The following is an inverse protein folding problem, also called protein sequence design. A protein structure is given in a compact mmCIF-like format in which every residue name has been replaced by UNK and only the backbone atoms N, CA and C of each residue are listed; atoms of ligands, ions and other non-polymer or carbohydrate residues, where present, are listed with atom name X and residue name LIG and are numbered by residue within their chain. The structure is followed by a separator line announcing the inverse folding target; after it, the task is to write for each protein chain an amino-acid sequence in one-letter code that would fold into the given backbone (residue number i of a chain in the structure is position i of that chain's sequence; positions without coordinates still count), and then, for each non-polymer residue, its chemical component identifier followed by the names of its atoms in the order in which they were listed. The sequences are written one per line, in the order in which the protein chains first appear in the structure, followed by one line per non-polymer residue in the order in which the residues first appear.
data_IF_043478720994
#
_entry.id   IF_043478720994
#
_cell.length_a   1.000
_cell.length_b   1.000
_cell.length_c   1.000
_cell.angle_alpha   90.00
_cell.angle_beta   90.00
_cell.angle_gamma   90.00
#
_symmetry.space_group_name_H-M   'P 1'
#
loop_
_entity.id
_entity.type
_entity.pdbx_description
1 polymer ?
#
# COMPACT_ATOMS: atom_id res chain seq x y z
N UNK A 1 5.64 -32.13 6.66
CA UNK A 1 5.47 -31.41 5.84
C UNK A 1 4.32 -31.00 5.62
N UNK A 2 3.22 -30.38 5.82
CA UNK A 2 1.64 -30.38 6.00
C UNK A 2 1.40 -29.28 4.72
N UNK A 3 0.93 -30.48 3.80
CA UNK A 3 0.67 -29.98 2.21
C UNK A 3 -0.72 -29.74 2.14
N UNK A 4 -1.23 -28.46 1.50
CA UNK A 4 -2.11 -27.49 1.17
C UNK A 4 -2.59 -27.88 -0.19
N UNK A 5 -4.00 -28.52 -0.23
CA UNK A 5 -4.56 -28.31 -1.79
C UNK A 5 -5.56 -27.97 -1.98
N UNK A 6 -5.78 -26.58 -3.10
CA UNK A 6 -6.76 -25.65 -3.03
C UNK A 6 -7.44 -26.15 -4.56
N UNK A 7 -8.33 -27.29 -4.44
CA UNK A 7 -9.54 -27.63 -5.74
C UNK A 7 -10.12 -27.13 -6.42
N UNK A 8 -10.27 -27.39 -7.45
CA UNK A 8 -11.71 -26.83 -8.29
C UNK A 8 -12.33 -25.59 -8.16
N UNK A 9 -11.03 -24.39 -7.80
CA UNK A 9 -11.31 -22.81 -7.68
C UNK A 9 -10.92 -22.16 -9.44
N UNK A 10 -11.73 -21.43 -9.15
CA UNK A 10 -11.30 -20.30 -10.49
C UNK A 10 -10.02 -19.38 -10.07
N UNK A 11 -8.86 -19.97 -10.34
CA UNK A 11 -7.79 -18.89 -9.95
C UNK A 11 -7.41 -17.95 -10.63
N UNK A 12 -7.31 -16.80 -10.14
CA UNK A 12 -6.65 -15.60 -10.88
C UNK A 12 -5.42 -15.47 -10.78
N UNK A 13 -4.65 -16.52 -12.50
CA UNK A 13 -3.00 -16.78 -12.29
C UNK A 13 -2.51 -15.72 -12.88
N UNK A 14 -1.12 -15.68 -12.46
CA UNK A 14 0.04 -14.39 -13.07
C UNK A 14 0.11 -13.22 -12.63
N UNK A 15 0.81 -12.41 -13.08
CA UNK A 15 0.69 -10.94 -12.48
C UNK A 15 -0.74 -10.48 -13.53
N UNK A 16 -1.02 -10.84 -14.58
CA UNK A 16 -2.44 -10.65 -15.26
C UNK A 16 -3.68 -11.56 -14.93
N UNK A 17 -3.57 -11.89 -13.51
CA UNK A 17 -4.90 -12.03 -13.11
C UNK A 17 -5.84 -13.64 -13.80
N UNK A 18 -5.41 -13.87 -14.43
CA UNK A 18 -5.65 -14.89 -15.69
C UNK A 18 -6.79 -15.48 -15.17
N UNK A 19 -8.36 -16.17 -15.07
CA UNK A 19 -8.99 -17.11 -14.62
C UNK A 19 -8.89 -18.10 -15.14
N UNK A 20 -8.57 -19.35 -14.35
CA UNK A 20 -8.53 -20.72 -14.83
C UNK A 20 -8.76 -21.93 -13.79
N UNK A 21 -9.20 -22.72 -13.95
CA UNK A 21 -9.70 -23.47 -12.91
C UNK A 21 -8.66 -25.23 -12.93
N UNK A 22 -8.30 -24.61 -12.04
CA UNK A 22 -7.02 -25.40 -11.75
C UNK A 22 -6.82 -25.58 -10.07
N UNK A 23 -5.84 -27.07 -9.99
CA UNK A 23 -5.80 -27.16 -8.57
C UNK A 23 -4.18 -26.50 -8.23
N UNK A 24 -4.29 -25.91 -7.12
CA UNK A 24 -2.83 -25.38 -6.28
C UNK A 24 -2.40 -26.34 -5.47
N UNK A 25 -1.38 -26.21 -5.30
CA UNK A 25 -0.62 -27.26 -4.49
C UNK A 25 0.47 -26.13 -3.63
N UNK A 26 0.23 -26.34 -2.47
CA UNK A 26 1.21 -25.30 -1.36
C UNK A 26 1.42 -26.47 -0.55
N UNK A 27 2.95 -25.99 -0.18
CA UNK A 27 3.87 -26.86 0.35
C UNK A 27 5.29 -25.61 1.36
N UNK A 28 5.38 -26.03 2.74
CA UNK A 28 6.29 -24.90 3.02
C UNK A 28 5.84 -23.31 2.85
N UNK A 29 5.13 -22.96 2.77
CA UNK A 29 4.30 -21.39 2.52
C UNK A 29 4.61 -21.44 1.53
N UNK A 30 4.86 -22.05 0.22
CA UNK A 30 5.10 -21.59 -1.29
C UNK A 30 3.97 -22.50 -1.67
N UNK A 31 3.64 -22.12 -3.05
CA UNK A 31 2.76 -22.11 -4.24
C UNK A 31 4.15 -23.20 -5.19
N UNK A 32 4.02 -24.75 -4.86
CA UNK A 32 4.74 -25.75 -5.57
C UNK A 32 4.32 -25.89 -7.07
N UNK A 33 3.02 -26.17 -7.19
CA UNK A 33 2.30 -26.75 -8.62
C UNK A 33 1.28 -26.17 -8.65
N UNK A 34 0.68 -25.88 -10.00
CA UNK A 34 -0.11 -25.33 -10.21
C UNK A 34 -0.78 -26.07 -11.46
N UNK A 35 -1.84 -27.07 -11.48
CA UNK A 35 -2.05 -28.58 -12.18
C UNK A 35 -3.77 -28.87 -12.52
N UNK A 36 -3.90 -29.24 -13.84
CA UNK A 36 -5.49 -29.46 -13.75
C UNK A 36 -5.50 -31.08 -13.62
N UNK A 37 -4.55 -32.01 -13.49
CA UNK A 37 -4.41 -33.28 -12.69
C UNK A 37 -5.13 -32.95 -11.31
N UNK A 38 -5.32 -34.70 -11.24
CA UNK A 38 -5.63 -34.77 -9.56
C UNK A 38 -4.27 -34.63 -8.57
N UNK A 39 -4.33 -34.25 -7.38
CA UNK A 39 -3.30 -34.24 -6.38
C UNK A 39 -3.79 -35.37 -5.61
N UNK A 40 -2.80 -36.34 -5.35
CA UNK A 40 -3.22 -37.53 -4.85
C UNK A 40 -3.06 -37.57 -3.08
N UNK A 41 -2.68 -36.77 -2.80
CA UNK A 41 -2.48 -36.50 -1.25
C UNK A 41 -2.88 -35.03 -0.59
N UNK A 42 -2.87 -34.85 0.84
CA UNK A 42 -2.64 -33.44 1.05
C UNK A 42 -4.14 -33.16 2.45
N UNK A 43 -4.01 -32.18 2.84
CA UNK A 43 -5.35 -31.04 3.00
C UNK A 43 -5.71 -30.56 2.03
N UNK A 44 -7.02 -30.72 2.13
CA UNK A 44 -8.18 -30.12 1.00
C UNK A 44 -8.87 -29.06 1.25
N UNK A 45 -8.60 -27.64 0.45
CA UNK A 45 -9.51 -27.00 0.48
C UNK A 45 -10.55 -27.00 -0.80
N UNK A 46 -11.81 -27.40 -0.75
CA UNK A 46 -12.87 -27.65 -1.87
C UNK A 46 -13.47 -25.85 -2.52
N UNK A 47 -13.14 -25.55 -3.44
CA UNK A 47 -13.27 -24.38 -3.83
C UNK A 47 -13.73 -24.22 -5.12
N UNK A 48 -14.95 -25.32 -5.49
CA UNK A 48 -15.26 -25.80 -6.77
C UNK A 48 -16.38 -24.22 -6.70
N UNK A 49 -16.94 -23.17 -5.40
CA UNK A 49 -17.91 -22.46 -6.08
C UNK A 49 -17.21 -20.58 -5.04
N UNK A 50 -15.79 -20.85 -5.01
CA UNK A 50 -14.72 -20.10 -4.57
C UNK A 50 -13.90 -19.48 -6.05
N UNK A 51 -13.75 -18.37 -5.90
CA UNK A 51 -12.45 -17.71 -6.21
C UNK A 51 -11.22 -17.76 -5.92
N UNK A 52 -9.95 -17.85 -6.34
CA UNK A 52 -8.44 -17.92 -5.45
C UNK A 52 -7.65 -17.04 -6.12
N UNK A 53 -7.75 -15.81 -5.27
CA UNK A 53 -7.26 -14.38 -5.35
C UNK A 53 -6.03 -14.25 -4.61
N UNK A 54 -4.86 -13.73 -5.47
CA UNK A 54 -3.70 -13.29 -4.39
C UNK A 54 -4.77 -12.30 -3.42
N UNK A 55 -3.85 -12.41 -1.99
CA UNK A 55 -4.02 -11.75 -0.61
C UNK A 55 -4.01 -10.22 -1.32
N UNK A 56 -4.83 -9.35 -0.62
CA UNK A 56 -5.11 -8.08 -0.95
C UNK A 56 -3.79 -7.51 -0.47
N UNK A 57 -2.81 -6.42 -1.21
CA UNK A 57 -2.13 -5.37 -0.86
C UNK A 57 -2.08 -4.26 -0.44
N UNK A 58 -2.03 -3.09 0.80
CA UNK A 58 -2.75 -2.14 1.09
C UNK A 58 -1.33 -1.25 1.35
N UNK A 59 -0.61 -0.79 0.06
CA UNK A 59 0.68 -0.31 -0.67
C UNK A 59 0.79 1.32 0.29
N UNK A 60 -0.35 1.73 0.94
CA UNK A 60 0.22 3.12 1.83
C UNK A 60 -1.11 2.41 3.10
N UNK A 61 -0.19 3.20 3.99
CA UNK A 61 -1.23 3.28 5.34
C UNK A 61 -0.87 3.80 6.22
N UNK A 62 -1.13 5.03 7.19
CA UNK A 62 -0.17 4.87 8.53
C UNK A 62 -1.29 4.79 10.00
N UNK A 63 -0.76 3.67 10.12
CA UNK A 63 -1.53 2.40 10.99
C UNK A 63 -1.62 2.92 12.27
N UNK A 64 -0.79 3.94 12.73
CA UNK A 64 -0.62 4.36 14.01
C UNK A 64 -1.38 5.81 14.10
N UNK A 65 -2.29 6.05 13.28
CA UNK A 65 -3.57 7.15 13.07
C UNK A 65 -4.46 6.45 13.53
N UNK A 66 -4.80 5.06 13.38
CA UNK A 66 -5.74 4.51 14.50
C UNK A 66 -5.92 4.88 16.00
N UNK A 67 -5.05 5.63 16.56
CA UNK A 67 -5.65 6.33 17.74
C UNK A 67 -6.47 7.61 17.90
N UNK A 68 -6.46 8.01 16.73
CA UNK A 68 -7.37 9.51 16.50
C UNK A 68 -8.56 9.29 15.96
N UNK A 69 -9.26 8.28 15.38
CA UNK A 69 -9.99 8.06 14.63
C UNK A 69 -11.28 8.84 14.55
N UNK A 70 -11.79 9.51 13.33
CA UNK A 70 -12.35 10.73 13.22
C UNK A 70 -11.93 12.43 13.34
N UNK A 71 -11.04 12.42 14.42
CA UNK A 71 -10.54 13.39 15.16
C UNK A 71 -10.12 14.56 14.16
N UNK A 72 -10.82 15.75 14.27
CA UNK A 72 -10.73 16.62 13.59
C UNK A 72 -11.56 16.68 11.90
N UNK A 73 -12.37 15.68 11.91
CA UNK A 73 -13.14 16.17 10.52
C UNK A 73 -13.87 17.13 10.38
N UNK A 74 -14.43 17.51 9.32
CA UNK A 74 -14.36 18.83 8.66
C UNK A 74 -13.21 20.22 8.69
N UNK A 75 -11.94 20.23 9.13
CA UNK A 75 -10.97 20.35 9.52
C UNK A 75 -10.17 21.46 8.04
N UNK A 76 -9.53 22.30 8.02
CA UNK A 76 -8.74 22.08 6.88
C UNK A 76 -7.21 21.04 6.88
N UNK A 77 -6.96 20.64 6.12
CA UNK A 77 -6.15 19.27 6.03
C UNK A 77 -4.55 19.39 6.54
N UNK A 78 -4.27 20.84 6.48
CA UNK A 78 -2.64 21.62 7.52
C UNK A 78 -2.97 21.28 8.56
N UNK A 79 -3.97 21.27 9.11
CA UNK A 79 -4.32 21.93 10.79
C UNK A 79 -4.61 20.70 11.39
N UNK A 80 -4.73 19.16 10.57
CA UNK A 80 -5.10 17.84 10.66
C UNK A 80 -3.67 17.67 11.12
N UNK A 81 -2.98 16.98 9.88
CA UNK A 81 -1.88 15.78 9.47
C UNK A 81 -0.59 16.50 9.36
N UNK A 82 -0.54 17.70 8.98
CA UNK A 82 0.89 18.05 8.32
C UNK A 82 1.57 18.59 9.59
N UNK A 83 3.13 18.02 9.53
CA UNK A 83 3.71 17.91 10.01
C UNK A 83 4.63 19.66 10.86
N UNK A 84 4.82 20.28 11.74
CA UNK A 84 4.63 19.51 13.03
C UNK A 84 3.56 19.54 13.79
N UNK A 85 2.86 20.50 13.60
CA UNK A 85 2.01 20.59 14.71
C UNK A 85 0.64 20.28 14.32
N UNK A 86 0.35 19.53 13.23
CA UNK A 86 -1.14 18.84 12.64
C UNK A 86 -1.77 18.08 14.06
N UNK A 87 -2.98 18.32 14.17
CA UNK A 87 -3.63 17.55 15.21
C UNK A 87 -2.63 16.07 15.06
N UNK A 88 -2.96 15.53 14.44
CA UNK A 88 -2.18 14.13 14.42
C UNK A 88 -1.26 13.67 15.10
N UNK A 89 -0.11 14.76 14.54
CA UNK A 89 1.26 14.69 15.48
C UNK A 89 1.25 14.71 16.75
N UNK A 90 0.18 16.13 17.25
CA UNK A 90 0.22 15.99 18.62
C UNK A 90 0.01 14.40 19.48
N UNK A 91 -1.39 14.08 18.79
CA UNK A 91 -1.79 13.18 19.28
C UNK A 91 -0.97 11.79 19.39
N UNK A 92 -0.18 11.09 18.36
CA UNK A 92 0.43 10.47 18.17
C UNK A 92 1.55 10.67 19.35
N UNK A 93 2.26 11.89 19.61
CA UNK A 93 3.48 12.20 20.39
C UNK A 93 2.45 12.38 21.80
N UNK A 94 1.69 12.44 22.38
CA UNK A 94 1.04 12.84 23.63
C UNK A 94 0.18 11.21 24.00
N UNK A 95 0.12 10.39 23.41
CA UNK A 95 -0.45 9.10 23.08
C UNK A 95 0.85 8.33 24.11
N UNK A 96 0.50 7.61 24.66
CA UNK A 96 0.59 6.20 25.68
C UNK A 96 1.38 5.24 24.63
N UNK A 97 2.52 4.42 24.87
CA UNK A 97 3.10 3.72 23.73
C UNK A 97 2.32 2.44 23.84
N UNK A 98 1.92 2.08 24.99
CA UNK A 98 0.83 1.03 25.14
C UNK A 98 -0.82 1.20 24.80
N UNK A 99 -1.14 2.31 23.92
CA UNK A 99 -2.31 2.44 23.41
C UNK A 99 -1.80 2.28 22.02
N UNK A 100 -1.65 3.44 21.41
CA UNK A 100 -0.44 3.19 20.22
C UNK A 100 -0.89 1.84 19.93
N UNK A 101 0.71 0.54 20.36
CA UNK A 101 0.69 -0.75 20.35
C UNK A 101 -1.17 -1.35 20.17
N UNK A 102 -2.05 -1.13 20.63
CA UNK A 102 -3.41 -1.58 21.23
C UNK A 102 -3.65 -1.45 19.68
N UNK A 103 -3.67 0.22 19.28
CA UNK A 103 -4.11 0.61 18.50
C UNK A 103 -3.93 0.05 16.98
N UNK A 104 -2.94 -0.12 16.59
CA UNK A 104 -2.43 -0.42 15.48
C UNK A 104 -2.63 -2.15 15.36
N UNK A 105 -2.18 -2.87 16.59
CA UNK A 105 -3.11 -4.25 16.67
C UNK A 105 -4.08 -4.16 16.15
N UNK A 106 -4.92 -3.63 16.35
CA UNK A 106 -6.16 -3.79 16.20
C UNK A 106 -6.57 -3.60 14.72
N UNK A 107 -6.19 -2.70 14.19
CA UNK A 107 -6.13 -2.19 12.64
C UNK A 107 -5.73 -3.04 11.85
N UNK A 108 -4.37 -3.97 12.11
CA UNK A 108 -3.76 -4.77 11.78
C UNK A 108 -4.74 -6.23 11.42
N UNK A 109 -5.57 -6.34 12.70
CA UNK A 109 -6.38 -7.49 12.79
C UNK A 109 -7.71 -7.29 11.67
N UNK A 110 -8.10 -6.27 11.60
CA UNK A 110 -9.16 -5.46 10.78
C UNK A 110 -8.57 -5.50 9.03
N UNK A 111 -7.45 -5.15 8.77
CA UNK A 111 -6.30 -5.49 7.47
C UNK A 111 -6.89 -7.08 7.34
N UNK A 112 -6.49 -8.17 8.46
CA UNK A 112 -6.65 -9.63 7.85
C UNK A 112 -7.90 -9.55 7.58
N UNK A 113 -9.14 -9.00 8.31
CA UNK A 113 -10.18 -9.59 8.18
C UNK A 113 -10.99 -9.11 6.91
N UNK A 114 -10.55 -8.10 6.46
CA UNK A 114 -10.76 -7.65 4.72
C UNK A 114 -9.88 -8.35 3.82
N UNK A 115 -9.22 -9.28 4.14
CA UNK A 115 -8.53 -10.10 3.53
C UNK A 115 -7.11 -9.91 2.65
N UNK A 116 -6.33 -8.48 3.96
CA UNK A 116 -5.06 -8.29 3.18
C UNK A 116 -4.07 -8.84 3.85
N UNK A 117 -2.93 -9.26 3.02
CA UNK A 117 -2.11 -10.00 3.19
C UNK A 117 -0.96 -9.39 3.94
N UNK A 118 -0.77 -7.88 3.30
CA UNK A 118 0.91 -7.51 3.28
C UNK A 118 -0.15 -5.78 3.37
N UNK A 119 1.12 -5.03 3.79
CA UNK A 119 1.16 -3.52 4.07
C UNK A 119 2.04 -2.82 3.80
N UNK A 120 2.06 -1.45 3.62
CA UNK A 120 3.30 -0.92 3.69
C UNK A 120 2.94 0.61 4.74
N UNK A 121 3.57 0.51 5.78
CA UNK A 121 3.36 1.55 6.64
C UNK A 121 4.41 2.65 6.78
N UNK A 122 3.75 4.01 6.43
CA UNK A 122 4.78 5.28 6.79
C UNK A 122 4.25 6.01 8.09
N UNK A 123 5.49 5.39 8.68
CA UNK A 123 5.58 5.21 10.49
C UNK A 123 6.14 6.59 10.65
N UNK A 124 5.65 7.57 11.59
CA UNK A 124 6.27 8.87 12.22
C UNK A 124 7.05 7.74 13.70
N UNK A 125 7.76 8.82 13.92
CA UNK A 125 8.27 8.28 16.05
C UNK A 125 9.60 7.89 15.77
N UNK A 126 10.25 7.89 14.54
CA UNK A 126 11.29 7.60 14.42
C UNK A 126 11.77 5.97 14.34
N UNK A 127 13.09 5.27 14.61
CA UNK A 127 13.20 3.78 15.08
C UNK A 127 12.07 3.61 16.26
N UNK A 128 11.58 3.70 17.06
CA UNK A 128 10.90 4.03 18.35
C UNK A 128 9.67 3.48 17.62
N UNK A 129 8.78 4.22 16.65
CA UNK A 129 8.13 4.09 16.20
C UNK A 129 8.04 3.19 15.35
N UNK A 130 8.91 2.12 14.46
CA UNK A 130 9.39 1.34 14.03
C UNK A 130 9.07 -0.07 14.66
N UNK A 131 9.92 -0.02 15.55
CA UNK A 131 9.89 -1.16 16.66
C UNK A 131 8.75 -1.17 17.08
N UNK A 132 7.90 -0.32 17.74
CA UNK A 132 6.24 -0.22 18.15
C UNK A 132 5.54 -1.04 17.41
N UNK A 133 5.61 -0.54 15.85
CA UNK A 133 4.39 -1.06 15.17
C UNK A 133 5.06 -2.81 15.11
N UNK A 134 6.54 -3.44 14.95
CA UNK A 134 7.19 -4.20 14.66
C UNK A 134 6.34 -5.51 16.01
N UNK A 135 6.18 -4.58 17.03
CA UNK A 135 5.91 -4.98 18.17
C UNK A 135 4.46 -5.81 18.20
N UNK A 136 3.47 -4.71 17.42
CA UNK A 136 2.30 -4.76 17.34
C UNK A 136 1.53 -6.08 16.46
N UNK A 137 2.08 -6.28 15.38
CA UNK A 137 1.84 -7.23 14.28
C UNK A 137 2.78 -8.54 14.67
N UNK A 138 3.99 -8.48 15.34
CA UNK A 138 4.90 -9.72 15.48
C UNK A 138 4.63 -10.65 15.38
N UNK A 139 3.07 -11.27 16.14
CA UNK A 139 2.61 -12.25 16.25
C UNK A 139 1.46 -12.77 15.11
N UNK A 140 1.08 -11.81 14.70
CA UNK A 140 -0.20 -11.65 13.30
C UNK A 140 0.32 -11.91 12.24
N UNK A 141 -0.74 -12.82 11.06
CA UNK A 141 -0.63 -13.55 10.23
C UNK A 141 -0.52 -12.12 9.58
N UNK A 142 0.05 -11.59 9.27
CA UNK A 142 -0.03 -10.51 8.24
C UNK A 142 1.66 -9.70 7.80
N UNK A 143 1.83 -9.42 7.12
CA UNK A 143 3.57 -8.81 6.30
C UNK A 143 3.37 -7.30 6.42
N UNK A 144 3.76 -7.12 7.26
CA UNK A 144 4.22 -5.19 7.47
C UNK A 144 5.48 -4.70 6.82
N UNK A 145 5.15 -4.01 5.45
CA UNK A 145 6.96 -2.99 5.66
C UNK A 145 6.63 -1.84 5.62
N UNK A 146 7.67 -1.32 6.71
CA UNK A 146 7.86 -0.53 7.60
C UNK A 146 8.45 0.65 7.11
N UNK A 147 8.64 1.79 6.18
CA UNK A 147 8.64 3.16 6.15
C UNK A 147 8.96 4.09 7.12
N UNK A 148 9.72 4.01 7.78
CA UNK A 148 9.94 4.81 8.72
C UNK A 148 10.70 6.59 8.35
N UNK A 149 10.38 7.49 9.21
CA UNK A 149 10.80 8.65 8.93
C UNK A 149 11.41 9.74 10.21
N UNK A 150 11.87 10.15 10.28
CA UNK A 150 12.29 10.77 11.12
C UNK A 150 12.63 12.59 11.27
N UNK A 151 11.84 13.22 12.56
CA UNK A 151 12.10 14.59 12.13
C UNK A 151 12.92 15.50 12.01
N UNK A 152 14.30 14.81 12.75
CA UNK A 152 15.30 15.78 11.71
C UNK A 152 15.53 16.25 10.66
N UNK A 153 14.89 15.41 9.16
CA UNK A 153 14.86 15.67 8.13
C UNK A 153 14.35 16.53 7.84
N UNK A 154 13.49 17.22 8.29
CA UNK A 154 12.38 18.40 8.52
C UNK A 154 13.03 19.73 8.93
N UNK A 155 14.07 19.91 9.40
CA UNK A 155 15.35 20.80 10.19
C UNK A 155 16.17 21.18 9.57
N UNK A 156 15.53 22.48 8.97
CA UNK A 156 16.68 23.39 7.81
C UNK A 156 17.83 23.17 7.97
N UNK A 157 17.92 23.57 9.54
CA UNK A 157 19.42 24.14 9.82
C UNK A 157 20.28 22.35 10.16
N UNK A 158 19.70 21.53 10.27
CA UNK A 158 20.38 20.12 10.01
C UNK A 158 21.30 19.83 9.59
N UNK A 159 22.69 19.13 9.48
CA UNK A 159 23.90 19.28 9.00
C UNK A 159 23.97 18.24 8.21
N UNK A 160 24.28 18.20 6.86
CA UNK A 160 24.13 16.90 6.16
C UNK A 160 24.92 15.86 6.86
N UNK A 161 26.06 15.81 7.98
CA UNK A 161 26.56 14.64 8.28
C UNK A 161 25.26 13.96 9.87
N UNK A 162 24.39 14.89 9.85
CA UNK A 162 23.25 14.51 10.93
C UNK A 162 22.01 13.74 10.11
N UNK A 163 21.59 14.26 9.12
CA UNK A 163 21.10 14.11 8.61
C UNK A 163 21.17 12.68 8.01
N UNK A 164 21.99 12.11 8.06
CA UNK A 164 22.59 10.82 6.94
C UNK A 164 22.70 10.19 8.22
N UNK A 165 23.38 10.42 8.91
CA UNK A 165 23.22 9.32 10.69
C UNK A 165 21.77 9.28 10.99
N UNK A 166 20.79 10.23 10.66
CA UNK A 166 19.24 9.98 11.31
C UNK A 166 18.68 8.73 10.49
N UNK A 167 19.03 9.00 9.60
CA UNK A 167 18.19 8.12 7.86
C UNK A 167 18.64 7.11 8.26
N UNK A 168 20.02 6.74 8.41
CA UNK A 168 20.77 5.40 8.77
C UNK A 168 20.65 4.46 10.20
N UNK A 169 20.29 5.00 11.29
CA UNK A 169 19.44 5.11 12.10
C UNK A 169 18.03 4.14 11.84
N UNK A 170 17.43 5.09 11.60
CA UNK A 170 15.64 4.50 10.73
C UNK A 170 16.03 3.27 10.06
N UNK A 171 17.12 3.32 9.31
CA UNK A 171 17.72 2.33 8.26
C UNK A 171 17.66 0.75 8.60
N UNK A 172 17.87 1.20 9.93
CA UNK A 172 18.30 -0.33 10.93
C UNK A 172 17.66 -0.97 11.34
N UNK A 173 16.16 -0.74 10.94
CA UNK A 173 15.22 -1.48 12.04
C UNK A 173 13.61 -1.27 11.07
N UNK A 174 13.87 -0.38 10.22
CA UNK A 174 13.06 -0.14 9.23
C UNK A 174 13.35 -0.97 7.44
N UNK A 175 12.43 -1.01 6.75
CA UNK A 175 12.28 -1.61 5.33
C UNK A 175 12.76 -0.62 4.28
N UNK A 176 12.74 0.59 4.53
CA UNK A 176 12.84 1.84 4.07
C UNK A 176 12.69 3.21 4.62
N UNK A 177 12.52 4.55 4.10
CA UNK A 177 12.28 5.46 4.40
C UNK A 177 11.61 6.50 3.78
N UNK A 178 10.50 6.89 4.50
CA UNK A 178 9.48 8.03 3.48
C UNK A 178 9.34 9.45 4.50
N UNK A 179 9.78 10.47 3.69
CA UNK A 179 9.69 11.77 4.33
C UNK A 179 8.41 12.32 3.84
N UNK A 180 7.10 12.68 4.44
CA UNK A 180 5.72 13.35 4.65
C UNK A 180 5.87 14.01 2.78
N UNK A 181 6.46 14.56 2.32
CA UNK A 181 6.61 15.35 0.80
C UNK A 181 7.67 16.80 0.94
N UNK A 182 7.88 16.78 -0.38
CA UNK A 182 8.75 17.76 -0.71
C UNK A 182 8.58 19.16 -0.78
N UNK A 183 7.67 19.59 -0.02
CA UNK A 183 7.75 20.76 0.99
C UNK A 183 8.04 20.83 2.22
N UNK A 184 8.46 19.73 2.96
CA UNK A 184 8.98 20.18 3.87
C UNK A 184 10.64 19.60 4.52
N UNK A 185 10.93 18.87 2.92
CA UNK A 185 12.90 18.86 2.47
C UNK A 185 13.56 19.66 1.58
N UNK A 186 14.53 19.73 1.57
CA UNK A 186 15.46 20.29 0.38
C UNK A 186 15.92 19.27 -0.32
N UNK A 187 16.39 19.52 -1.31
CA UNK A 187 16.64 18.72 -2.67
C UNK A 187 17.88 17.71 -2.01
N UNK A 188 18.93 18.21 -1.40
CA UNK A 188 19.60 17.65 -0.83
C UNK A 188 19.46 16.66 0.17
N UNK A 189 18.60 17.07 1.36
CA UNK A 189 18.33 15.93 1.90
C UNK A 189 17.26 15.04 1.34
N UNK A 190 16.40 14.97 0.33
CA UNK A 190 15.85 14.30 -0.55
C UNK A 190 17.03 12.90 -1.00
N UNK A 191 18.02 13.76 -1.54
CA UNK A 191 18.93 12.97 -2.35
C UNK A 191 19.68 12.28 -1.36
N UNK A 192 19.87 12.35 -0.10
CA UNK A 192 20.52 11.68 1.10
C UNK A 192 19.76 10.57 1.19
N UNK A 193 18.60 10.72 1.59
CA UNK A 193 17.05 9.54 1.90
C UNK A 193 17.13 8.67 0.92
N UNK A 194 17.59 9.07 -0.26
CA UNK A 194 17.28 7.80 -1.25
C UNK A 194 18.77 7.33 -1.65
N UNK A 195 20.08 8.01 -1.56
CA UNK A 195 21.26 7.13 -1.61
C UNK A 195 21.55 6.59 -0.39
N UNK A 196 20.88 6.84 0.98
CA UNK A 196 20.80 6.06 1.92
C UNK A 196 19.95 4.53 2.01
N UNK A 197 18.92 4.53 1.35
CA UNK A 197 17.89 3.59 0.77
C UNK A 197 18.52 2.53 -0.10
N UNK A 198 19.05 3.70 -1.03
CA UNK A 198 19.72 2.36 -2.22
C UNK A 198 20.80 1.69 -1.70
N UNK A 199 22.02 2.28 -1.09
CA UNK A 199 22.67 1.23 0.03
C UNK A 199 22.48 0.06 0.82
N UNK A 200 21.29 0.28 1.31
CA UNK A 200 20.69 -0.48 2.01
C UNK A 200 19.86 -1.67 1.82
N UNK A 201 19.60 -1.34 0.32
CA UNK A 201 18.81 -2.21 -0.84
C UNK A 201 17.32 -2.10 -0.17
N UNK A 202 16.73 -0.89 0.45
CA UNK A 202 15.89 -0.44 1.24
C UNK A 202 15.08 0.14 0.20
N UNK A 203 13.45 0.57 0.42
CA UNK A 203 12.51 1.36 -0.43
C UNK A 203 12.73 2.37 0.22
N UNK A 204 12.75 3.62 -1.07
CA UNK A 204 12.55 4.86 -0.69
C UNK A 204 11.26 5.38 -1.26
N UNK A 205 10.66 6.10 -0.39
CA UNK A 205 8.75 6.79 -1.12
C UNK A 205 8.90 7.98 -0.49
N UNK A 206 7.85 8.49 -0.91
CA UNK A 206 7.67 10.19 -0.41
C UNK A 206 6.27 10.17 -1.23
N UNK A 207 5.33 11.07 -0.45
CA UNK A 207 4.09 12.22 -0.92
C UNK A 207 4.41 12.99 -2.00
N UNK A 208 3.44 13.11 -3.07
CA UNK A 208 3.82 14.00 -3.97
C UNK A 208 2.25 14.34 -4.74
N UNK A 209 2.73 15.86 -4.88
CA UNK A 209 1.47 16.29 -6.01
C UNK A 209 -0.02 15.95 -5.24
N UNK A 210 -0.13 15.89 -3.81
CA UNK A 210 -1.43 15.62 -3.03
C UNK A 210 -2.16 16.98 -3.05
N UNK A 211 -1.69 18.11 -2.90
CA UNK A 211 -2.55 19.30 -3.20
C UNK A 211 -1.72 19.95 -4.56
N UNK A 212 -2.58 21.36 -4.99
CA UNK A 212 -2.76 22.11 -5.80
C UNK A 212 -1.77 22.82 -5.43
N UNK A 213 -1.73 23.70 -4.10
CA UNK A 213 -1.03 24.30 -3.57
C UNK A 213 0.71 23.82 -3.47
N UNK A 214 0.62 23.28 -2.91
CA UNK A 214 2.00 22.23 -2.57
C UNK A 214 3.04 22.37 -4.01
N UNK A 215 2.13 21.77 -5.14
CA UNK A 215 2.88 21.94 -6.54
C UNK A 215 3.04 23.26 -6.86
N UNK A 216 2.28 24.20 -6.50
CA UNK A 216 2.21 25.91 -7.21
C UNK A 216 3.75 26.35 -6.47
N UNK A 217 3.31 26.00 -4.83
CA UNK A 217 4.52 26.53 -4.02
C UNK A 217 5.77 26.20 -4.47
N UNK A 218 6.07 24.59 -4.73
CA UNK A 218 7.17 24.15 -5.07
C UNK A 218 7.75 24.60 -6.68
N UNK A 219 6.90 25.06 -7.33
CA UNK A 219 7.30 25.38 -8.88
C UNK A 219 7.98 26.88 -8.56
N UNK A 220 7.12 27.95 -7.58
CA UNK A 220 7.28 29.53 -7.38
C UNK A 220 8.42 29.43 -6.49
N UNK A 221 9.26 28.33 -6.07
CA UNK A 221 10.71 28.47 -5.12
C UNK A 221 11.46 27.93 -5.64
N UNK A 222 11.26 26.86 -6.66
CA UNK A 222 12.49 26.10 -7.30
C UNK A 222 12.58 25.87 -8.56
N UNK A 223 11.15 26.59 -8.80
CA UNK A 223 11.45 26.26 -10.84
C UNK A 223 10.77 24.61 -11.24
N UNK A 224 10.88 23.92 -10.13
CA UNK A 224 11.18 22.85 -10.57
C UNK A 224 9.13 22.20 -9.55
N UNK A 225 8.28 21.10 -10.24
CA UNK A 225 6.94 20.50 -9.39
C UNK A 225 7.78 19.80 -8.16
N UNK A 226 6.61 19.12 -7.48
CA UNK A 226 7.48 18.43 -6.22
C UNK A 226 7.66 16.93 -6.98
N UNK A 227 6.89 16.45 -8.16
CA UNK A 227 7.11 15.03 -8.47
C UNK A 227 8.48 15.12 -9.59
N UNK A 228 9.38 15.94 -9.76
CA UNK A 228 9.87 16.54 -10.94
C UNK A 228 11.28 16.61 -9.70
N UNK A 229 11.14 17.26 -8.49
CA UNK A 229 12.03 17.49 -7.81
C UNK A 229 12.30 15.70 -7.10
N UNK A 230 11.79 15.15 -6.93
CA UNK A 230 11.55 13.36 -5.97
C UNK A 230 11.72 12.65 -6.73
N UNK A 231 11.52 12.46 -8.44
CA UNK A 231 12.46 11.55 -9.64
C UNK A 231 13.58 12.17 -9.91
N UNK A 232 14.02 13.39 -9.62
CA UNK A 232 15.67 13.92 -9.80
C UNK A 232 15.92 13.43 -8.42
N UNK A 233 15.72 13.12 -7.17
CA UNK A 233 16.42 12.94 -6.07
C UNK A 233 16.52 10.79 -6.30
N UNK A 234 15.40 10.51 -7.05
CA UNK A 234 15.77 8.80 -7.45
C UNK A 234 14.66 8.21 -6.60
N UNK A 235 13.38 8.95 -5.86
CA UNK A 235 12.45 8.20 -5.35
C UNK A 235 11.60 7.00 -6.44
N UNK A 236 11.49 5.96 -5.81
CA UNK A 236 11.00 4.31 -6.66
C UNK A 236 9.26 4.34 -6.13
N UNK A 237 9.03 5.38 -5.54
CA UNK A 237 7.20 4.93 -4.99
C UNK A 237 6.59 6.16 -4.22
N UNK A 238 6.09 6.68 -5.51
CA UNK A 238 5.55 8.20 -5.16
C UNK A 238 3.99 8.07 -4.51
N UNK A 239 3.51 8.62 -4.11
CA UNK A 239 2.34 8.43 -3.11
C UNK A 239 0.98 9.75 -3.80
N UNK A 240 0.25 9.47 -3.91
CA UNK A 240 -1.36 10.44 -4.12
C UNK A 240 -0.80 10.20 -5.52
N UNK A 241 -0.08 11.61 -6.25
CA UNK A 241 -0.18 12.58 -7.29
C UNK A 241 -1.75 12.90 -8.25
N UNK A 242 -2.26 13.33 -7.04
CA UNK A 242 -3.14 13.96 -7.34
C UNK A 242 -3.82 15.37 -8.36
N UNK A 243 -2.67 15.60 -8.33
CA UNK A 243 -2.47 17.41 -9.75
C UNK A 243 -1.31 17.14 -9.79
N UNK A 244 -0.92 15.88 -10.64
CA UNK A 244 0.57 15.85 -11.36
C UNK A 244 0.23 17.37 -12.88
N UNK A 245 1.38 18.38 -12.78
CA UNK A 245 1.65 19.30 -14.15
C UNK A 245 2.58 19.36 -14.65
N UNK A 246 2.71 20.37 -15.66
CA UNK A 246 4.28 20.73 -16.36
C UNK A 246 4.61 19.30 -16.83
N UNK A 247 3.66 18.02 -17.28
CA UNK A 247 3.77 16.89 -17.93
C UNK A 247 5.13 16.11 -16.73
N UNK A 248 4.73 16.21 -15.53
CA UNK A 248 4.82 15.06 -14.42
C UNK A 248 4.76 13.63 -14.77
N UNK A 249 3.49 12.84 -15.72
CA UNK A 249 3.46 12.54 -15.98
C UNK A 249 4.14 11.50 -16.70
N UNK A 250 4.49 12.50 -17.75
CA UNK A 250 5.65 11.67 -18.53
C UNK A 250 7.24 11.39 -18.14
N UNK A 251 7.34 12.40 -17.01
CA UNK A 251 8.73 12.44 -15.97
C UNK A 251 8.37 11.18 -15.07
N UNK A 252 7.33 10.81 -14.73
CA UNK A 252 6.88 8.85 -13.78
C UNK A 252 7.19 7.78 -14.72
N UNK A 253 6.44 8.17 -16.12
CA UNK A 253 7.02 6.93 -17.21
C UNK A 253 8.34 6.46 -17.19
N UNK A 254 9.13 7.90 -17.84
CA UNK A 254 10.49 7.51 -18.01
C UNK A 254 11.17 7.20 -16.37
N UNK A 255 11.21 7.83 -15.34
CA UNK A 255 11.47 6.93 -14.20
C UNK A 255 11.69 6.00 -13.99
N UNK A 256 10.14 5.14 -14.22
CA UNK A 256 9.84 3.63 -13.95
C UNK A 256 9.08 3.64 -12.72
N UNK A 257 9.43 5.02 -11.95
CA UNK A 257 8.49 5.07 -10.69
C UNK A 257 7.86 4.62 -10.68
N UNK A 258 6.94 3.77 -9.62
CA UNK A 258 5.48 3.24 -9.24
C UNK A 258 5.03 4.49 -8.57
N UNK A 259 3.38 4.38 -8.64
CA UNK A 259 2.55 5.20 -7.98
C UNK A 259 1.19 4.72 -6.98
N UNK A 260 1.20 5.06 -6.03
CA UNK A 260 0.70 4.36 -4.51
C UNK A 260 -0.76 5.66 -4.85
N UNK A 261 -2.03 5.67 -5.55
CA UNK A 261 -3.33 6.15 -5.23
C UNK A 261 -3.56 5.64 -4.26
N UNK A 262 -4.39 6.71 -3.55
CA UNK A 262 -5.46 6.07 -2.64
C UNK A 262 -6.74 7.38 -2.41
N UNK A 263 -7.28 7.05 -3.45
CA UNK A 263 -8.66 7.89 -4.26
C UNK A 263 -9.68 8.03 -2.50
N UNK A 264 -10.00 7.10 -2.03
CA UNK A 264 -10.63 7.41 -0.92
C UNK A 264 -10.44 7.87 0.25
N UNK A 265 -9.27 8.61 0.73
CA UNK A 265 -8.19 9.31 1.48
C UNK A 265 -8.46 11.07 0.71
N UNK A 266 -7.98 10.86 -0.87
CA UNK A 266 -7.82 12.10 -1.32
C UNK A 266 -9.64 12.82 -1.18
N UNK A 267 -10.09 11.77 -1.54
CA UNK A 267 -11.88 11.85 -1.36
C UNK A 267 -12.50 12.58 0.54
N UNK A 268 -11.71 12.00 1.00
CA UNK A 268 -12.15 12.70 2.43
C UNK A 268 -11.48 13.53 3.07
N UNK A 269 -10.45 14.08 2.54
CA UNK A 269 -9.82 15.24 2.57
C UNK A 269 -9.99 15.93 1.70
N UNK A 270 -10.98 15.86 0.99
CA UNK A 270 -11.01 16.86 -0.59
C UNK A 270 -9.56 17.25 -0.99
N UNK A 271 -8.63 16.30 -0.98
CA UNK A 271 -7.58 16.54 -2.05
C UNK A 271 -8.15 16.31 -3.19
N UNK A 272 -8.96 15.62 -4.22
CA UNK A 272 -9.41 15.96 -5.13
C UNK A 272 -9.25 14.21 -5.65
N UNK A 273 -9.17 14.01 -6.97
CA UNK A 273 -9.10 12.19 -7.38
C UNK A 273 -8.06 12.46 -8.60
N UNK A 274 -6.92 11.24 -8.37
CA UNK A 274 -6.40 11.71 -9.21
C UNK A 274 -6.05 10.92 -10.79
N UNK A 275 -5.61 11.18 -11.61
CA UNK A 275 -5.77 11.16 -13.13
C UNK A 275 -5.67 9.49 -13.89
N UNK A 276 -6.38 8.36 -12.52
CA UNK A 276 -5.84 7.37 -12.77
C UNK A 276 -5.94 6.60 -14.07
N UNK A 277 -7.10 6.86 -15.04
CA UNK A 277 -7.09 6.39 -16.18
C UNK A 277 -6.11 6.86 -17.08
N UNK A 278 -5.60 8.11 -17.07
CA UNK A 278 -4.66 9.04 -17.70
C UNK A 278 -2.77 8.07 -17.78
N UNK A 279 -2.83 7.90 -16.35
CA UNK A 279 -1.99 7.04 -15.68
C UNK A 279 -1.70 5.61 -15.95
N UNK A 280 -2.90 4.88 -16.56
CA UNK A 280 -2.47 3.58 -16.86
C UNK A 280 -2.64 3.82 -18.09
N UNK A 281 -3.22 4.49 -19.14
CA UNK A 281 -2.84 4.76 -20.51
C UNK A 281 -1.39 4.91 -21.03
N UNK A 282 -0.92 5.50 -19.98
CA UNK A 282 0.50 5.70 -20.22
C UNK A 282 1.66 4.72 -19.53
N UNK A 283 1.12 3.90 -19.40
CA UNK A 283 1.30 2.38 -18.54
C UNK A 283 2.68 2.45 -17.49
N UNK A 284 2.00 3.76 -16.71
CA UNK A 284 2.17 3.59 -14.84
C UNK A 284 2.26 2.39 -14.58
N UNK A 285 3.31 2.18 -13.75
CA UNK A 285 2.52 1.15 -12.65
C UNK A 285 1.54 1.41 -11.42
N UNK A 286 0.90 1.74 -11.34
CA UNK A 286 -0.10 1.92 -10.53
C UNK A 286 -0.47 0.96 -9.27
N UNK A 287 -0.62 1.67 -8.10
CA UNK A 287 -0.51 0.86 -6.19
C UNK A 287 -1.94 0.91 -5.93
N UNK A 288 -2.31 0.22 -4.94
CA UNK A 288 -3.53 0.64 -4.13
C UNK A 288 -3.32 1.08 -2.68
N UNK A 289 -3.38 1.77 -2.12
CA UNK A 289 -3.23 2.44 -0.78
C UNK A 289 -4.82 3.10 0.55
N UNK A 290 -4.91 2.73 1.41
CA UNK A 290 -5.79 3.09 2.23
C UNK A 290 -5.83 4.28 3.12
N UNK A 291 -3.92 4.86 2.99
CA UNK A 291 -3.62 5.96 3.54
C UNK A 291 -4.79 6.40 5.24
N UNK A 292 -4.35 7.56 5.45
CA UNK A 292 -5.05 7.60 7.03
C UNK A 292 -6.06 7.21 7.36
N UNK A 293 -5.47 6.05 8.26
CA UNK A 293 -6.72 5.35 8.92
C UNK A 293 -7.37 6.17 9.93
N UNK A 294 -7.33 7.73 10.23
CA UNK A 294 -8.52 8.59 10.97
C UNK A 294 -9.27 8.85 10.62
N UNK A 295 -9.45 8.37 8.67
CA UNK A 295 -11.05 8.84 8.06
C UNK A 295 -10.87 7.66 7.77
N UNK A 296 -10.20 6.78 6.89
CA UNK A 296 -10.43 5.89 6.03
C UNK A 296 -10.22 4.27 7.15
N UNK A 297 -10.83 3.73 6.67
CA UNK A 297 -10.62 2.02 7.56
C UNK A 297 -9.85 1.66 6.50
N UNK A 298 -8.85 0.41 6.90
CA UNK A 298 -8.14 0.04 6.31
C UNK A 298 -8.49 -0.99 5.41
N UNK A 299 -9.41 -1.49 4.24
CA UNK A 299 -10.05 -1.82 3.56
C UNK A 299 -10.34 -1.77 2.28
N UNK A 300 -9.71 -2.54 1.81
CA UNK A 300 -8.97 -2.94 0.01
C UNK A 300 -10.20 -2.91 -0.67
N UNK A 301 -10.56 -3.64 -0.48
CA UNK A 301 -12.32 -3.96 -1.24
C UNK A 301 -12.98 -2.64 -1.04
N UNK A 302 -13.17 -2.02 0.07
CA UNK A 302 -13.75 -0.84 -0.68
C UNK A 302 -12.36 0.55 -1.24
N UNK A 303 -11.34 -0.31 -1.23
CA UNK A 303 -10.97 1.36 -1.82
C UNK A 303 -10.87 0.98 -3.09
N UNK A 304 -10.70 -0.62 -4.08
CA UNK A 304 -10.58 -0.93 -5.48
C UNK A 304 -12.35 -1.27 -6.18
N UNK A 305 -13.46 -0.68 -5.07
CA UNK A 305 -15.02 -0.36 -5.13
C UNK A 305 -14.66 1.21 -5.70
N UNK A 306 -13.96 1.65 -4.53
CA UNK A 306 -14.47 3.14 -4.66
C UNK A 306 -13.32 3.54 -6.29
N UNK A 307 -11.88 3.16 -6.22
CA UNK A 307 -11.67 3.52 -7.35
C UNK A 307 -12.21 3.25 -8.71
N UNK A 308 -12.93 2.12 -9.17
CA UNK A 308 -13.15 1.64 -9.65
C UNK A 308 -14.55 2.79 -10.70
N UNK A 309 -15.55 3.00 -9.78
CA UNK A 309 -16.25 3.85 -9.62
C UNK A 309 -16.08 5.28 -9.73
N UNK A 310 -14.97 5.99 -9.59
CA UNK A 310 -14.63 7.26 -9.77
C UNK A 310 -14.20 7.65 -10.82
N UNK A 311 -12.83 6.19 -11.22
CA UNK A 311 -12.79 6.73 -12.27
C UNK A 311 -13.31 6.45 -13.50
N UNK A 312 -14.41 5.54 -13.58
CA UNK A 312 -15.16 6.09 -14.79
C UNK A 312 -15.93 7.42 -14.50
N UNK A 313 -16.14 7.56 -13.38
CA UNK A 313 -17.45 8.88 -13.04
C UNK A 313 -16.82 9.81 -13.67
N UNK A 314 -15.11 10.50 -12.94
CA UNK A 314 -14.32 11.31 -13.35
C UNK A 314 -14.70 11.36 -15.34
N UNK A 315 -13.72 10.21 -15.43
CA UNK A 315 -14.02 10.34 -17.17
C UNK A 315 -14.52 10.02 -18.13
N UNK A 316 -16.10 9.78 -17.34
CA UNK A 316 -16.99 8.88 -18.16
C UNK A 316 -16.51 7.90 -19.40
N UNK A 317 -15.67 7.34 -19.41
CA UNK A 317 -15.17 5.89 -19.75
C UNK A 317 -15.07 4.48 -19.25
N UNK A 318 -15.34 4.02 -19.81
CA UNK A 318 -14.67 2.14 -19.12
C UNK A 318 -13.68 1.85 -18.60
N UNK A 319 -13.05 1.61 -17.56
CA UNK A 319 -11.82 1.53 -16.82
C UNK A 319 -11.95 -0.44 -16.55
N UNK A 320 -11.02 -1.24 -16.98
CA UNK A 320 -11.30 -2.73 -16.36
C UNK A 320 -10.99 -2.83 -15.36
N UNK A 321 -12.11 -3.46 -14.67
CA UNK A 321 -11.62 -4.47 -13.16
C UNK A 321 -10.38 -4.57 -13.03
N UNK A 322 -9.93 -5.63 -13.88
CA UNK A 322 -9.12 -6.09 -13.87
C UNK A 322 -7.50 -5.80 -13.06
N UNK A 323 -7.61 -4.17 -13.67
CA UNK A 323 -6.42 -3.44 -13.64
C UNK A 323 -6.54 -3.03 -12.03
N UNK A 324 -7.75 -2.37 -11.50
CA UNK A 324 -8.10 -2.33 -10.31
C UNK A 324 -7.53 -3.48 -9.14
N UNK A 325 -7.77 -4.51 -9.66
CA UNK A 325 -7.37 -5.61 -8.55
C UNK A 325 -5.91 -5.73 -9.21
N UNK A 326 -5.03 -5.80 -10.06
CA UNK A 326 -3.77 -5.92 -9.95
C UNK A 326 -2.79 -4.20 -9.50
N UNK A 327 -3.48 -3.37 -9.11
CA UNK A 327 -3.14 -2.74 -8.47
C UNK A 327 -3.25 -2.69 -6.55
N UNK A 328 -3.99 -3.54 -6.50
CA UNK A 328 -4.41 -3.68 -4.89
C UNK A 328 -3.37 -5.53 -4.74
N UNK A 329 -2.91 -6.18 -6.05
CA UNK A 329 -2.20 -7.51 -5.93
C UNK A 329 -0.91 -7.98 -6.60
N UNK A 330 -1.13 -8.36 -7.82
CA UNK A 330 0.16 -7.99 -8.61
C UNK A 330 1.45 -6.95 -9.25
N UNK A 331 0.75 -5.70 -9.28
CA UNK A 331 1.40 -4.61 -9.10
C UNK A 331 2.45 -4.16 -8.18
N UNK A 332 2.03 -4.75 -6.77
CA UNK A 332 2.74 -4.82 -5.63
C UNK A 332 4.11 -5.59 -5.51
N UNK A 333 4.39 -6.50 -6.49
CA UNK A 333 4.96 -7.48 -5.99
C UNK A 333 6.64 -7.24 -6.00
N UNK A 334 6.80 -6.21 -6.75
CA UNK A 334 8.28 -5.73 -6.97
C UNK A 334 8.61 -5.31 -5.72
N UNK A 335 7.92 -4.66 -4.94
CA UNK A 335 8.04 -4.15 -3.25
C UNK A 335 7.81 -5.25 -1.89
N UNK A 336 6.92 -5.73 -2.32
CA UNK A 336 6.36 -6.83 -1.32
C UNK A 336 7.05 -8.11 -1.58
N UNK A 337 7.00 -8.70 -2.67
CA UNK A 337 7.42 -10.26 -2.73
C UNK A 337 6.10 -11.34 -3.20
N UNK A 338 4.61 -10.33 -3.43
CA UNK A 338 3.80 -11.40 -2.89
C UNK A 338 2.67 -10.69 -3.91
N UNK A 339 1.47 -10.89 -3.98
CA UNK A 339 0.24 -10.04 -4.69
C UNK A 339 0.43 -11.29 -6.25
N UNK A 340 0.90 -12.46 -6.34
CA UNK A 340 1.14 -13.10 -7.84
C UNK A 340 0.30 -15.11 -7.83
N UNK A 341 -0.43 -15.18 -8.04
CA UNK A 341 -0.72 -16.74 -8.06
C UNK A 341 0.44 -17.68 -8.77
N UNK A 342 1.29 -17.39 -8.78
CA UNK A 342 2.79 -18.54 -9.42
C UNK A 342 3.28 -19.61 -8.83
N UNK A 343 3.80 -20.43 -9.47
CA UNK A 343 4.91 -21.06 -8.83
C UNK A 343 5.93 -20.96 -8.07
N UNK A 344 6.71 -20.89 -6.87
CA UNK A 344 7.88 -20.66 -6.45
C UNK A 344 7.07 -19.25 -5.56
N UNK A 345 6.10 -18.48 -6.18
CA UNK A 345 5.81 -17.14 -5.28
C UNK A 345 5.12 -17.32 -3.88
N UNK A 346 4.86 -17.06 -2.47
CA UNK A 346 4.21 -17.05 -1.55
C UNK A 346 2.79 -17.49 -1.71
N UNK A 347 2.10 -18.09 -0.84
CA UNK A 347 1.13 -18.66 -0.36
C UNK A 347 -0.02 -17.56 0.29
N UNK A 348 0.20 -16.44 -0.21
CA UNK A 348 -1.33 -15.55 0.37
C UNK A 348 -2.19 -15.43 -0.56
N UNK A 349 -3.11 -16.01 -0.20
CA UNK A 349 -4.26 -16.11 -1.21
C UNK A 349 -5.44 -15.87 -0.38
N UNK A 350 -6.82 -15.21 -0.82
CA UNK A 350 -7.95 -15.06 -0.38
C UNK A 350 -8.54 -15.71 -1.34
N UNK A 351 -9.42 -16.59 -1.23
CA UNK A 351 -10.68 -17.75 -1.42
C UNK A 351 -11.58 -16.92 -0.73
N UNK A 352 -12.63 -16.36 -1.87
CA UNK A 352 -14.15 -15.65 -1.96
C UNK A 352 -15.23 -16.65 -2.53
N UNK A 353 -16.39 -15.90 -2.36
CA UNK A 353 -17.09 -16.57 -2.79
C UNK A 353 -17.68 -16.20 -3.92
N UNK A 354 -17.79 -17.22 -5.48
CA UNK A 354 -18.11 -16.64 -6.67
C UNK A 354 -20.10 -15.66 -6.85
N UNK A 355 -19.80 -14.38 -6.58
CA UNK A 355 -20.91 -13.85 -6.42
C UNK A 355 -21.55 -13.45 -7.78
N UNK A 356 -20.42 -13.36 -8.97
CA UNK A 356 -20.89 -12.76 -10.40
C UNK A 356 -19.94 -13.97 -11.04
N UNK A 357 -20.59 -13.54 -12.54
CA UNK A 357 -19.76 -14.40 -13.56
C UNK A 357 -18.54 -13.84 -14.47
N UNK A 358 -18.59 -12.53 -13.82
CA UNK A 358 -17.50 -11.45 -14.05
C UNK A 358 -16.02 -12.12 -13.14
N UNK A 359 -15.36 -12.48 -13.29
CA UNK A 359 -14.32 -12.93 -11.86
C UNK A 359 -13.96 -11.55 -11.12
N UNK A 360 -13.70 -10.51 -11.94
CA UNK A 360 -13.20 -9.19 -11.14
C UNK A 360 -14.14 -8.38 -10.80
N UNK A 361 -15.22 -8.24 -11.09
CA UNK A 361 -16.33 -7.77 -10.96
C UNK A 361 -16.76 -8.44 -9.49
N UNK A 362 -17.33 -9.41 -9.61
CA UNK A 362 -17.37 -10.57 -8.30
C UNK A 362 -16.57 -10.29 -7.17
N UNK A 363 -15.14 -10.13 -7.51
CA UNK A 363 -14.41 -9.47 -6.29
C UNK A 363 -14.23 -7.58 -6.19
N UNK A 364 -14.58 -7.17 -6.47
CA UNK A 364 -14.66 -5.73 -6.50
C UNK A 364 -15.86 -5.09 -6.38
N UNK A 365 -16.95 -5.08 -7.01
CA UNK A 365 -18.30 -5.10 -5.82
C UNK A 365 -18.92 -5.35 -5.46
N UNK A 366 -18.55 -7.09 -5.40
CA UNK A 366 -19.53 -8.18 -4.60
C UNK A 366 -19.31 -8.54 -3.06
N UNK A 367 -18.10 -8.70 -3.29
CA UNK A 367 -17.06 -8.91 -2.47
C UNK A 367 -16.99 -8.26 -1.08
N UNK A 368 -17.75 -8.80 0.48
CA UNK A 368 -17.43 -8.58 2.06
C UNK A 368 -16.55 -9.12 2.46
N UNK A 369 -16.32 -8.58 3.58
CA UNK A 369 -15.35 -9.20 4.24
C UNK A 369 -15.75 -10.70 4.68
N UNK A 370 -17.45 -10.83 4.87
CA UNK A 370 -18.00 -12.24 4.91
C UNK A 370 -17.84 -13.08 4.05
N UNK A 371 -17.68 -12.62 2.79
CA UNK A 371 -17.39 -13.56 1.59
C UNK A 371 -16.16 -14.62 1.55
N UNK A 372 -15.56 -13.81 1.79
CA UNK A 372 -13.72 -14.42 2.03
C UNK A 372 -14.17 -15.48 3.03
N UNK A 373 -14.01 -16.66 2.83
CA UNK A 373 -14.29 -18.13 3.77
C UNK A 373 -12.59 -18.38 4.10
N UNK A 374 -11.69 -18.12 3.16
CA UNK A 374 -10.64 -18.38 3.33
C UNK A 374 -9.60 -17.64 3.57
N UNK A 375 -8.45 -17.70 3.95
CA UNK A 375 -7.13 -16.58 3.93
C UNK A 375 -6.32 -17.23 4.41
N UNK A 376 -5.20 -17.46 3.30
CA UNK A 376 -3.53 -18.18 3.05
C UNK A 376 -3.01 -17.38 3.45
N UNK A 377 -1.97 -17.06 4.44
CA UNK A 377 -0.87 -16.55 4.25
C UNK A 377 0.63 -17.35 5.06
N UNK A 378 0.99 -16.62 3.97
CA UNK A 378 2.53 -17.80 3.66
C UNK A 378 2.63 -19.32 3.95
N UNK A 379 1.11 -19.88 3.20
CA UNK A 379 0.80 -21.17 3.05
C UNK A 379 0.39 -21.53 4.57
N UNK A 380 -0.35 -21.12 5.62
CA UNK A 380 -0.55 -21.31 6.26
C UNK A 380 -2.48 -20.66 6.60
N UNK A 381 -3.53 -21.72 7.29
CA UNK A 381 -4.65 -21.44 7.15
C UNK A 381 -4.57 -20.28 8.27
N UNK A 382 -5.22 -18.92 7.89
CA UNK A 382 -5.33 -17.92 8.76
C UNK A 382 -7.27 -17.37 9.47
N UNK A 383 -7.83 -18.04 8.24
CA UNK A 383 -9.55 -17.66 8.26
C UNK A 383 -10.11 -18.95 7.68
N UNK A 384 -11.00 -19.54 8.42
CA UNK A 384 -11.68 -20.65 7.75
C UNK A 384 -13.25 -20.04 7.81
#
# INVERSE_FOLDING_TARGET
MNMLVVENGTILRGPELTPQRENLVIEDGIIKEITDERVPSGERIDASRLMVCPALVNSHVHIGDSVALDVGDGRPLEDIVRPPNGLKHRILESSPPGLLLEAMRNSARDMITHGIGSFIDYREGGPGGVELLREAIGDLPISGIVLGRDPVVFDQEASRAEIRRRVRGVLKVSDGFAPSGMGEITDETASIIVEECERAGKIASIHVAEHRESQRRSLEDTGMSEVERALNAGFELLVHLTHPVRGDLELVRESGASVVLCPRSNGALSSGIPPIMRMHEMGINLLLGTDNLMFNSPDMLREMEYTLKVTRGCTRRYFPPVEVLRMATSNTSAFTGTGVIEEGFPADLILVEKLSEDPYLSIINRTESKNIIYLIIKGKLVKR
#
